data_IF_615433594129
#
_entry.id   IF_615433594129
#
_cell.length_a   1.000
_cell.length_b   1.000
_cell.length_c   1.000
_cell.angle_alpha   90.00
_cell.angle_beta   90.00
_cell.angle_gamma   90.00
#
_symmetry.space_group_name_H-M   'P 1'
#
loop_
_entity.id
_entity.type
_entity.pdbx_description
1 polymer ?
#
# COMPACT_ATOMS: atom_id res chain seq x y z
N UNK A 1 -76.15 -14.63 -15.86
CA UNK A 1 -74.97 -14.33 -16.21
C UNK A 1 -74.04 -14.69 -14.96
N UNK A 2 -73.54 -16.08 -15.69
CA UNK A 2 -72.56 -16.76 -14.83
C UNK A 2 -71.16 -15.95 -15.51
N UNK A 3 -70.43 -15.09 -14.35
CA UNK A 3 -69.20 -14.64 -14.41
C UNK A 3 -68.14 -15.34 -15.30
N UNK A 4 -67.46 -15.81 -16.36
CA UNK A 4 -66.77 -16.28 -16.82
C UNK A 4 -65.49 -16.55 -16.07
N UNK A 5 -65.73 -17.35 -14.90
CA UNK A 5 -64.50 -17.47 -13.88
C UNK A 5 -63.00 -17.93 -14.16
N UNK A 6 -62.92 -18.58 -15.68
CA UNK A 6 -61.43 -19.08 -16.04
C UNK A 6 -60.88 -17.61 -16.71
N UNK A 7 -61.41 -17.24 -17.30
CA UNK A 7 -60.92 -15.55 -18.26
C UNK A 7 -60.12 -14.89 -16.73
N UNK A 8 -61.16 -15.20 -15.70
CA UNK A 8 -60.44 -13.70 -14.48
C UNK A 8 -59.19 -14.21 -13.77
N UNK A 9 -59.42 -15.95 -13.43
CA UNK A 9 -57.91 -16.73 -12.76
C UNK A 9 -56.78 -16.71 -13.56
N UNK A 10 -57.18 -16.44 -14.80
CA UNK A 10 -56.00 -16.74 -16.03
C UNK A 10 -55.28 -15.49 -15.86
N UNK A 11 -56.11 -13.99 -16.10
CA UNK A 11 -55.74 -12.80 -16.09
C UNK A 11 -54.83 -12.50 -14.53
N UNK A 12 -55.45 -13.36 -13.83
CA UNK A 12 -54.87 -12.76 -12.26
C UNK A 12 -53.44 -13.81 -11.90
N UNK A 13 -53.75 -15.38 -12.51
CA UNK A 13 -52.84 -15.75 -12.49
C UNK A 13 -51.00 -14.89 -13.21
N UNK A 14 -51.63 -14.38 -14.76
CA UNK A 14 -50.36 -13.64 -15.78
C UNK A 14 -50.14 -12.61 -14.75
N UNK A 15 -50.89 -11.86 -14.02
CA UNK A 15 -50.61 -10.77 -12.94
C UNK A 15 -49.36 -11.01 -12.07
N UNK A 16 -49.90 -11.93 -11.49
CA UNK A 16 -49.04 -12.60 -9.68
C UNK A 16 -48.10 -13.27 -10.62
N UNK A 17 -47.73 -13.75 -11.52
CA UNK A 17 -46.57 -14.31 -12.59
C UNK A 17 -45.98 -13.02 -12.99
N UNK A 18 -46.18 -11.76 -13.90
CA UNK A 18 -45.22 -10.90 -13.91
C UNK A 18 -45.23 -9.95 -12.08
N UNK A 19 -45.70 -9.96 -11.40
CA UNK A 19 -45.00 -9.33 -10.36
C UNK A 19 -44.14 -9.91 -9.53
N UNK A 20 -44.35 -11.50 -9.56
CA UNK A 20 -42.95 -11.90 -9.19
C UNK A 20 -41.79 -11.70 -10.11
N UNK A 21 -42.06 -11.72 -11.15
CA UNK A 21 -40.50 -11.66 -12.26
C UNK A 21 -40.12 -10.03 -11.73
N UNK A 22 -41.33 -9.06 -11.90
CA UNK A 22 -40.36 -7.79 -11.66
C UNK A 22 -40.31 -7.37 -10.36
N UNK A 23 -40.46 -7.88 -9.53
CA UNK A 23 -40.02 -8.60 -8.19
C UNK A 23 -38.61 -9.29 -8.17
N UNK A 24 -38.41 -10.09 -8.59
CA UNK A 24 -36.91 -10.62 -8.97
C UNK A 24 -36.12 -9.64 -9.90
N UNK A 25 -36.19 -8.64 -10.56
CA UNK A 25 -35.91 -8.26 -11.67
C UNK A 25 -35.33 -6.70 -10.88
N UNK A 26 -36.12 -6.35 -9.70
CA UNK A 26 -35.71 -5.42 -8.61
C UNK A 26 -34.69 -5.68 -7.69
N UNK A 27 -34.37 -7.04 -7.11
CA UNK A 27 -33.33 -7.69 -6.60
C UNK A 27 -32.60 -7.45 -7.14
N UNK A 28 -32.05 -8.18 -8.35
CA UNK A 28 -31.48 -8.54 -9.24
C UNK A 28 -30.51 -6.88 -9.57
N UNK A 29 -31.26 -6.39 -9.35
CA UNK A 29 -30.86 -4.91 -9.64
C UNK A 29 -30.14 -3.85 -8.60
N UNK A 30 -31.09 -4.97 -7.04
CA UNK A 30 -30.40 -3.75 -6.04
C UNK A 30 -29.41 -4.39 -5.99
N UNK A 31 -28.74 -5.94 -6.05
CA UNK A 31 -27.71 -6.50 -5.79
C UNK A 31 -26.64 -6.46 -6.81
N UNK A 32 -26.44 -6.05 -8.25
CA UNK A 32 -25.71 -5.43 -8.92
C UNK A 32 -25.42 -4.07 -8.80
N UNK A 33 -26.30 -3.00 -7.85
CA UNK A 33 -25.88 -1.52 -7.32
C UNK A 33 -24.95 -2.19 -6.36
N UNK A 34 -25.94 -3.01 -5.35
CA UNK A 34 -24.57 -2.69 -3.97
C UNK A 34 -23.14 -3.88 -4.50
N UNK A 35 -23.36 -4.70 -5.46
CA UNK A 35 -21.97 -5.30 -5.82
C UNK A 35 -20.90 -3.66 -6.72
N UNK A 36 -21.67 -2.88 -7.37
CA UNK A 36 -20.76 -2.22 -8.10
C UNK A 36 -20.55 -0.88 -6.65
N UNK A 37 -21.27 -0.98 -6.14
CA UNK A 37 -20.59 0.28 -4.82
C UNK A 37 -19.53 -0.58 -4.41
N UNK A 38 -19.74 -2.05 -3.81
CA UNK A 38 -18.21 -2.70 -3.61
C UNK A 38 -16.98 -3.18 -4.31
N UNK A 39 -17.47 -2.85 -5.43
CA UNK A 39 -16.14 -2.41 -6.23
C UNK A 39 -15.50 -1.21 -6.48
N UNK A 40 -16.45 0.16 -6.44
CA UNK A 40 -15.92 1.09 -5.94
C UNK A 40 -15.33 1.09 -4.52
N UNK A 41 -15.66 0.81 -3.26
CA UNK A 41 -14.94 0.40 -2.30
C UNK A 41 -13.37 -0.72 -2.66
N UNK A 42 -13.64 -1.36 -3.32
CA UNK A 42 -12.18 -2.35 -3.72
C UNK A 42 -11.41 -1.66 -4.30
N UNK A 43 -11.72 -0.47 -5.82
CA UNK A 43 -10.97 0.29 -6.03
C UNK A 43 -9.99 1.19 -5.29
N UNK A 44 -11.00 2.27 -4.09
CA UNK A 44 -10.58 3.09 -3.86
C UNK A 44 -9.57 2.13 -2.73
N UNK A 45 -9.99 1.46 -1.48
CA UNK A 45 -9.23 0.70 -0.94
C UNK A 45 -7.61 0.46 -1.61
N UNK A 46 -7.69 -0.32 -2.60
CA UNK A 46 -6.37 -0.21 -3.32
C UNK A 46 -5.59 0.74 -4.10
N UNK A 47 -6.32 1.84 -4.58
CA UNK A 47 -5.52 2.98 -4.39
C UNK A 47 -5.16 3.60 -3.64
N UNK A 48 -5.49 3.33 -2.17
CA UNK A 48 -4.95 3.85 -0.83
C UNK A 48 -3.97 3.00 -0.39
N UNK A 49 -3.77 1.53 -0.71
CA UNK A 49 -2.97 0.86 -0.15
C UNK A 49 -1.40 0.95 -1.34
N UNK A 50 -1.89 1.10 -2.65
CA UNK A 50 -0.76 1.52 -3.34
C UNK A 50 -0.14 2.93 -3.09
N UNK A 51 -0.98 4.10 -3.09
CA UNK A 51 -0.20 5.32 -2.33
C UNK A 51 0.35 5.11 -1.02
N UNK A 52 -0.31 4.38 -0.04
CA UNK A 52 0.44 4.06 1.11
C UNK A 52 2.06 3.37 1.22
N UNK A 53 1.81 2.64 0.41
CA UNK A 53 3.26 1.57 0.17
C UNK A 53 4.18 2.36 -0.48
N UNK A 54 4.18 3.47 -1.48
CA UNK A 54 4.94 4.16 -2.19
C UNK A 54 5.38 5.25 -0.81
N UNK A 55 4.42 5.68 -0.33
CA UNK A 55 5.01 6.94 0.79
C UNK A 55 5.53 6.41 1.72
N UNK A 56 5.80 4.79 2.69
CA UNK A 56 6.31 4.38 3.27
C UNK A 56 7.82 3.95 2.61
N UNK A 57 7.82 3.52 1.52
CA UNK A 57 9.12 3.07 0.58
C UNK A 57 9.82 4.43 0.51
N UNK A 58 9.66 5.03 0.03
CA UNK A 58 10.38 6.68 0.06
C UNK A 58 10.62 7.28 1.51
N UNK A 59 9.75 6.80 2.44
CA UNK A 59 10.01 7.13 3.99
C UNK A 59 10.93 6.48 4.74
N UNK A 60 11.22 5.29 4.48
CA UNK A 60 12.59 4.16 4.57
C UNK A 60 13.74 4.44 3.66
N UNK A 61 13.61 4.82 2.72
CA UNK A 61 14.32 4.88 1.31
C UNK A 61 15.41 6.30 2.38
N UNK A 62 14.83 6.90 2.55
CA UNK A 62 15.12 8.32 3.04
C UNK A 62 15.94 7.88 4.71
N UNK A 63 15.23 7.29 5.31
CA UNK A 63 15.72 7.10 6.56
C UNK A 63 17.02 6.33 6.72
N UNK A 64 16.81 5.21 6.12
CA UNK A 64 18.21 4.14 5.30
C UNK A 64 19.08 5.15 4.77
N UNK A 65 19.03 6.12 3.80
CA UNK A 65 20.15 7.12 3.59
C UNK A 65 20.98 8.09 4.22
N UNK A 66 19.86 7.75 5.09
CA UNK A 66 20.48 9.01 6.84
C UNK A 66 21.08 8.21 7.94
N UNK A 67 20.64 7.05 8.07
CA UNK A 67 21.04 6.56 9.48
C UNK A 67 22.21 5.42 9.13
N UNK A 68 22.54 5.05 8.07
CA UNK A 68 23.59 3.89 7.64
C UNK A 68 24.79 4.97 7.92
N UNK A 69 24.92 5.82 7.21
CA UNK A 69 25.98 6.84 7.51
C UNK A 69 26.37 7.19 8.21
N UNK A 70 25.09 8.17 9.10
CA UNK A 70 25.15 8.52 10.26
C UNK A 70 25.61 7.76 11.84
N UNK A 71 25.58 6.63 11.67
CA UNK A 71 26.00 5.40 12.42
C UNK A 71 27.58 5.53 12.55
N UNK A 72 28.29 5.21 10.82
CA UNK A 72 29.78 5.52 11.04
C UNK A 72 30.19 7.21 11.50
N UNK A 73 29.80 7.97 11.05
CA UNK A 73 30.23 8.80 11.50
C UNK A 73 29.80 9.62 13.12
N UNK A 74 29.05 8.56 13.47
CA UNK A 74 28.71 8.67 15.45
C UNK A 74 29.77 7.93 15.83
N UNK A 75 30.67 7.16 15.34
CA UNK A 75 31.42 6.13 16.15
C UNK A 75 33.14 6.94 16.57
N UNK A 76 33.53 8.09 15.96
CA UNK A 76 34.42 8.55 16.42
C UNK A 76 33.85 9.89 17.28
N UNK A 77 32.60 10.36 17.35
CA UNK A 77 32.15 11.44 18.35
C UNK A 77 31.10 10.41 19.76
N UNK A 78 31.35 9.44 19.71
CA UNK A 78 31.04 8.83 21.16
C UNK A 78 32.45 9.00 21.81
N UNK A 79 32.58 9.42 23.04
CA UNK A 79 34.03 9.72 23.78
C UNK A 79 34.39 8.08 24.31
N UNK A 80 34.63 7.21 23.33
CA UNK A 80 35.20 6.18 23.87
C UNK A 80 36.70 5.88 24.45
N UNK A 81 36.74 5.74 25.40
CA UNK A 81 38.30 6.00 26.26
C UNK A 81 39.60 5.21 25.62
N UNK A 82 39.09 4.42 24.71
CA UNK A 82 40.43 3.63 24.01
C UNK A 82 40.14 3.47 22.05
N UNK A 83 39.56 4.73 21.97
CA UNK A 83 40.00 5.11 20.31
C UNK A 83 41.40 5.16 19.86
N UNK A 84 42.01 5.49 20.70
CA UNK A 84 43.34 5.95 20.46
C UNK A 84 43.95 4.51 20.47
N UNK A 85 43.50 3.47 20.48
CA UNK A 85 44.03 1.97 20.88
C UNK A 85 43.83 1.22 18.93
N UNK A 86 42.70 2.13 18.95
CA UNK A 86 42.40 1.39 17.45
C UNK A 86 42.77 2.08 16.04
N UNK A 87 44.10 3.00 16.48
CA UNK A 87 44.69 3.85 15.60
C UNK A 87 44.34 5.14 15.04
N UNK A 88 43.14 5.45 15.86
CA UNK A 88 42.27 6.89 15.40
C UNK A 88 43.00 7.70 15.33
N UNK A 89 44.35 8.20 16.29
CA UNK A 89 45.82 8.67 16.67
C UNK A 89 46.03 8.85 14.88
N UNK A 90 46.38 8.08 14.33
CA UNK A 90 46.97 8.02 13.29
C UNK A 90 46.65 9.22 12.10
N UNK A 91 46.98 10.15 11.37
CA UNK A 91 46.24 11.26 10.47
C UNK A 91 45.71 10.26 9.39
N UNK A 92 45.66 8.71 8.67
CA UNK A 92 44.83 8.30 8.07
C UNK A 92 43.61 7.63 8.25
N UNK A 93 43.50 7.85 9.84
CA UNK A 93 42.37 7.43 10.54
C UNK A 93 41.01 8.68 9.79
N UNK A 94 41.46 9.64 10.09
CA UNK A 94 39.93 10.34 9.33
C UNK A 94 39.56 10.45 8.04
N UNK A 95 40.58 10.27 6.93
CA UNK A 95 40.14 10.16 5.40
C UNK A 95 39.47 8.63 5.30
N UNK A 96 40.18 7.58 6.04
CA UNK A 96 39.35 6.05 6.22
C UNK A 96 37.87 5.86 6.29
N UNK A 97 37.67 7.02 7.79
CA UNK A 97 36.49 7.09 8.02
C UNK A 97 35.76 7.29 7.39
N UNK A 98 35.65 9.01 6.30
CA UNK A 98 35.43 9.78 5.28
C UNK A 98 35.12 8.78 4.42
N UNK A 99 36.21 7.82 4.12
CA UNK A 99 36.05 7.11 2.85
C UNK A 99 35.03 6.06 3.01
N UNK A 100 34.52 5.50 4.53
CA UNK A 100 33.60 4.37 4.73
C UNK A 100 32.04 4.66 5.00
N UNK A 101 32.01 6.29 5.11
CA UNK A 101 31.14 7.06 4.97
C UNK A 101 30.25 7.27 3.62
N UNK A 102 31.17 7.58 2.89
CA UNK A 102 31.10 7.92 1.51
C UNK A 102 30.47 6.67 0.98
N UNK A 103 31.43 5.20 1.20
CA UNK A 103 31.17 4.25 0.53
C UNK A 103 29.84 3.63 0.77
N UNK A 104 29.40 3.79 2.25
CA UNK A 104 28.17 3.10 2.86
C UNK A 104 26.89 4.31 2.23
N UNK A 105 27.31 5.44 1.79
CA UNK A 105 26.75 6.29 1.69
C UNK A 105 25.68 5.94 -0.19
N UNK A 106 27.10 5.75 -0.82
CA UNK A 106 26.49 4.99 -2.26
C UNK A 106 26.02 3.71 -2.32
N UNK A 107 26.88 3.25 -1.11
CA UNK A 107 25.92 1.69 -1.24
C UNK A 107 24.60 1.49 -1.11
N UNK A 108 24.15 2.65 -0.08
CA UNK A 108 22.80 2.74 0.60
C UNK A 108 21.65 3.15 -0.55
N UNK A 109 22.65 4.10 -1.50
CA UNK A 109 21.68 4.26 -2.55
C UNK A 109 21.64 3.64 -4.05
N UNK A 110 22.63 2.93 -4.28
CA UNK A 110 23.06 2.03 -4.98
C UNK A 110 21.79 1.01 -4.55
N UNK A 111 21.80 0.36 -3.35
CA UNK A 111 21.11 -0.38 -3.17
C UNK A 111 19.27 -0.16 -2.99
N UNK A 112 18.70 1.05 -2.71
CA UNK A 112 17.19 1.76 -2.88
C UNK A 112 17.20 1.91 -4.62
N UNK A 113 18.09 2.14 -5.59
CA UNK A 113 18.09 2.45 -6.42
C UNK A 113 17.62 1.19 -7.57
N UNK A 114 18.34 -0.37 -6.94
CA UNK A 114 18.01 -1.15 -7.40
C UNK A 114 16.55 -1.79 -7.14
N UNK A 115 16.01 -1.45 -5.70
CA UNK A 115 14.65 -1.86 -5.36
C UNK A 115 13.65 -1.25 -6.02
N UNK A 116 14.08 -0.22 -6.62
CA UNK A 116 12.81 0.95 -7.34
C UNK A 116 12.23 1.71 -5.92
N UNK A 117 12.71 2.04 -5.09
CA UNK A 117 11.98 2.44 -4.03
C UNK A 117 12.40 4.09 -3.91
N UNK A 118 13.33 4.48 -4.78
CA UNK A 118 13.12 5.96 -5.74
C UNK A 118 13.32 5.42 -6.79
#
# INVERSE_FOLDING_TARGET
MTINTDNLNQAMDTHADNTEMITVLHEIRDELRDFNKDMDRLNHLTEGQLKSTVENRKLAALTLMFVIPSTFAAIPGANFEHLNEYGFDNFYALPILVGAVVVSALGTFAFIKKKRWI
#
